data_IF_257266803281
#
_entry.id   IF_257266803281
#
_cell.length_a   1.000
_cell.length_b   1.000
_cell.length_c   1.000
_cell.angle_alpha   90.00
_cell.angle_beta   90.00
_cell.angle_gamma   90.00
#
_symmetry.space_group_name_H-M   'P 1'
#
loop_
_entity.id
_entity.type
_entity.pdbx_description
1 polymer ?
#
# COMPACT_ATOMS: atom_id res chain seq x y z
N UNK A 1 -8.37 23.48 2.33
CA UNK A 1 -9.14 23.71 1.47
C UNK A 1 -9.97 22.59 1.19
N UNK A 2 -11.10 22.52 1.56
CA UNK A 2 -11.79 20.99 1.52
C UNK A 2 -11.22 20.32 -0.13
N UNK A 3 -11.19 19.19 -0.21
CA UNK A 3 -10.50 18.48 -1.38
C UNK A 3 -11.58 18.40 -2.38
N UNK A 4 -11.24 19.07 -4.00
CA UNK A 4 -11.69 19.03 -5.02
C UNK A 4 -12.15 17.80 -5.85
N UNK A 5 -13.05 16.75 -5.46
CA UNK A 5 -13.52 15.62 -6.34
C UNK A 5 -13.95 15.83 -7.80
N UNK A 6 -13.46 15.08 -8.95
CA UNK A 6 -13.55 15.83 -10.01
C UNK A 6 -15.15 15.00 -10.54
N UNK A 7 -15.95 15.60 -11.44
CA UNK A 7 -16.96 15.70 -12.06
C UNK A 7 -17.20 13.92 -12.96
N UNK A 8 -17.44 13.01 -13.42
CA UNK A 8 -17.29 12.28 -14.20
C UNK A 8 -17.91 13.21 -15.39
N UNK A 9 -17.35 12.14 -16.47
CA UNK A 9 -17.49 12.86 -18.00
C UNK A 9 -18.82 12.95 -18.56
N UNK A 10 -18.69 13.79 -19.05
CA UNK A 10 -21.01 13.77 -20.04
C UNK A 10 -20.68 11.91 -20.73
N UNK A 11 -22.22 11.67 -20.21
CA UNK A 11 -21.98 9.98 -20.52
C UNK A 11 -21.72 9.21 -19.87
N UNK A 12 -21.30 9.71 -18.56
CA UNK A 12 -21.77 8.57 -17.24
C UNK A 12 -22.81 8.65 -16.81
N UNK A 13 -23.43 7.14 -16.60
CA UNK A 13 -24.83 7.06 -16.48
C UNK A 13 -24.42 6.05 -14.90
N UNK A 14 -25.28 6.24 -14.01
CA UNK A 14 -25.15 5.12 -12.86
C UNK A 14 -25.82 4.22 -12.88
N UNK A 15 -26.82 4.15 -14.01
CA UNK A 15 -28.04 2.90 -14.06
C UNK A 15 -26.92 1.63 -14.91
N UNK A 16 -26.06 2.51 -15.61
CA UNK A 16 -25.11 1.40 -16.73
C UNK A 16 -24.23 0.80 -15.84
N UNK A 17 -23.54 1.35 -14.42
CA UNK A 17 -23.34 0.73 -13.62
C UNK A 17 -23.68 -0.21 -12.49
N UNK A 18 -24.85 0.10 -12.43
CA UNK A 18 -25.98 -0.85 -11.48
C UNK A 18 -26.07 -2.31 -12.34
N UNK A 19 -26.63 -1.68 -13.63
CA UNK A 19 -26.33 -3.19 -14.81
C UNK A 19 -25.27 -4.53 -14.49
N UNK A 20 -24.25 -3.66 -14.70
CA UNK A 20 -22.52 -4.10 -14.89
C UNK A 20 -22.00 -5.16 -13.22
N UNK A 21 -22.88 -3.81 -12.14
CA UNK A 21 -22.76 -4.38 -11.03
C UNK A 21 -23.74 -5.91 -10.78
N UNK A 22 -24.73 -5.73 -11.65
CA UNK A 22 -25.86 -7.13 -10.84
C UNK A 22 -25.45 -8.49 -11.92
N UNK A 23 -24.74 -8.04 -13.40
CA UNK A 23 -24.10 -9.23 -14.01
C UNK A 23 -23.00 -9.98 -13.25
N UNK A 24 -22.34 -9.08 -12.08
CA UNK A 24 -21.13 -9.58 -11.60
C UNK A 24 -19.86 -9.38 -12.16
N UNK A 25 -19.97 -8.00 -13.55
CA UNK A 25 -19.03 -7.97 -14.09
C UNK A 25 -17.76 -6.85 -13.49
N UNK A 26 -16.92 -7.50 -12.36
CA UNK A 26 -16.18 -6.22 -11.81
C UNK A 26 -15.37 -6.01 -12.76
N UNK A 27 -14.81 -6.36 -13.86
CA UNK A 27 -13.96 -5.42 -14.70
C UNK A 27 -14.47 -5.06 -15.16
N UNK A 28 -15.56 -4.59 -16.21
CA UNK A 28 -16.39 -4.08 -16.50
C UNK A 28 -17.07 -2.66 -16.37
N UNK A 29 -17.36 -3.18 -14.91
CA UNK A 29 -17.73 -1.97 -13.75
C UNK A 29 -16.76 -0.95 -13.29
N UNK A 30 -15.51 -1.51 -13.42
CA UNK A 30 -14.38 -0.26 -12.56
C UNK A 30 -13.59 0.38 -14.52
N UNK A 31 -13.98 -0.53 -15.72
CA UNK A 31 -13.58 -0.22 -17.28
C UNK A 31 -14.67 1.13 -17.42
N UNK A 32 -16.05 0.95 -17.52
CA UNK A 32 -16.92 1.74 -17.33
C UNK A 32 -16.88 3.40 -16.17
N UNK A 33 -16.21 3.08 -15.66
CA UNK A 33 -16.14 4.03 -14.30
C UNK A 33 -15.05 4.99 -14.96
N UNK A 34 -13.55 4.23 -15.26
CA UNK A 34 -12.51 4.61 -15.96
C UNK A 34 -13.12 5.61 -17.25
N UNK A 35 -13.32 4.83 -17.97
CA UNK A 35 -13.61 5.68 -19.60
C UNK A 35 -14.43 6.87 -18.87
N UNK A 36 -14.96 6.78 -18.07
CA UNK A 36 -16.00 8.26 -17.39
C UNK A 36 -15.07 8.91 -16.70
N UNK A 37 -14.08 8.76 -16.25
CA UNK A 37 -12.79 10.16 -15.62
C UNK A 37 -12.46 9.27 -14.54
N UNK A 38 -13.76 8.58 -13.92
CA UNK A 38 -13.28 8.01 -12.56
C UNK A 38 -11.76 7.72 -12.07
N UNK A 39 -11.37 8.69 -11.01
CA UNK A 39 -9.71 8.65 -10.85
C UNK A 39 -9.28 7.63 -10.00
N UNK A 40 -10.62 6.28 -9.39
CA UNK A 40 -10.34 5.48 -8.49
C UNK A 40 -10.14 4.35 -9.22
N UNK A 41 -11.33 4.33 -10.46
CA UNK A 41 -11.25 3.19 -10.80
C UNK A 41 -10.02 2.48 -11.64
N UNK A 42 -9.04 2.92 -12.43
CA UNK A 42 -7.89 2.22 -12.70
C UNK A 42 -7.03 1.39 -11.49
N UNK A 43 -7.12 1.81 -10.37
CA UNK A 43 -6.81 1.24 -8.95
C UNK A 43 -7.58 -0.08 -8.78
N UNK A 44 -8.53 0.10 -8.67
CA UNK A 44 -9.81 -1.32 -8.20
C UNK A 44 -9.86 -2.00 -9.57
N UNK A 45 -9.75 -1.47 -11.09
CA UNK A 45 -9.91 -2.21 -12.09
C UNK A 45 -8.20 -2.81 -11.97
N UNK A 46 -7.13 -2.60 -11.81
CA UNK A 46 -6.09 -3.33 -11.70
C UNK A 46 -6.03 -4.43 -10.57
N UNK A 47 -6.79 -4.62 -9.30
CA UNK A 47 -7.34 -5.55 -8.29
C UNK A 47 -7.60 -6.42 -8.94
N UNK A 48 -8.81 -6.15 -9.42
CA UNK A 48 -9.78 -7.40 -9.93
C UNK A 48 -8.93 -8.31 -10.80
N UNK A 49 -8.58 -7.04 -12.25
CA UNK A 49 -7.78 -8.43 -13.30
C UNK A 49 -6.36 -8.29 -12.79
N UNK A 50 -6.10 -8.54 -11.07
CA UNK A 50 -4.64 -8.59 -11.34
C UNK A 50 -3.26 -8.54 -12.27
N UNK A 51 -3.57 -7.29 -12.86
CA UNK A 51 -2.87 -7.13 -14.15
C UNK A 51 -1.62 -5.97 -13.93
N UNK A 52 -1.76 -5.07 -12.74
CA UNK A 52 -1.14 -3.97 -12.30
C UNK A 52 -0.12 -4.47 -11.19
N UNK A 53 0.56 -3.83 -10.98
CA UNK A 53 1.72 -3.96 -9.36
C UNK A 53 0.87 -3.85 -8.53
N UNK A 54 0.23 -2.46 -8.38
CA UNK A 54 -0.49 -1.91 -7.50
C UNK A 54 -1.67 -2.67 -7.15
N UNK A 55 -1.98 -3.53 -8.09
CA UNK A 55 -2.89 -4.59 -7.76
C UNK A 55 -2.91 -5.66 -6.97
N UNK A 56 -1.50 -5.96 -8.04
CA UNK A 56 -0.69 -7.36 -7.17
C UNK A 56 -0.39 -6.79 -5.42
N UNK A 57 -0.21 -5.89 -4.85
CA UNK A 57 0.65 -5.56 -3.96
C UNK A 57 -0.60 -5.21 -2.92
N UNK A 58 -1.57 -4.82 -3.31
CA UNK A 58 -3.16 -4.86 -2.71
C UNK A 58 -3.71 -6.00 -2.10
N UNK A 59 -3.69 -7.27 -2.94
CA UNK A 59 -3.93 -8.73 -3.07
C UNK A 59 -3.04 -8.72 -1.93
N UNK A 60 -1.66 -8.88 -2.23
CA UNK A 60 -0.85 -9.67 -1.84
C UNK A 60 -0.87 -8.88 0.24
N UNK A 61 -1.23 -7.63 0.45
CA UNK A 61 -1.03 -7.25 1.28
C UNK A 61 -2.53 -7.96 2.17
N UNK A 62 -3.37 -7.83 1.52
CA UNK A 62 -4.61 -7.89 2.06
C UNK A 62 -4.49 -9.44 2.47
N UNK A 63 -4.21 -10.36 2.12
CA UNK A 63 -4.15 -11.65 2.50
C UNK A 63 -3.18 -11.92 3.42
N UNK A 64 -1.62 -11.50 3.19
CA UNK A 64 -0.99 -11.67 4.33
C UNK A 64 -1.31 -10.74 5.54
N UNK A 65 -2.02 -9.77 5.79
CA UNK A 65 -2.98 -9.13 6.87
C UNK A 65 -3.82 -9.48 7.32
N UNK A 66 -4.54 -10.62 6.70
CA UNK A 66 -6.15 -11.30 7.03
C UNK A 66 -5.27 -12.80 7.58
N UNK A 67 -3.96 -13.18 6.95
CA UNK A 67 -3.57 -14.38 7.45
C UNK A 67 -2.78 -14.00 9.03
N UNK A 68 -2.35 -12.87 9.21
CA UNK A 68 -1.95 -12.90 10.76
C UNK A 68 -2.89 -12.58 11.73
N UNK A 69 -4.18 -12.09 11.45
CA UNK A 69 -5.39 -12.42 12.12
C UNK A 69 -6.28 -13.34 12.13
N UNK A 70 -5.51 -14.63 11.64
CA UNK A 70 -6.05 -15.97 11.63
C UNK A 70 -6.71 -16.18 10.48
N UNK A 71 -7.51 -15.49 9.53
CA UNK A 71 -7.75 -15.76 8.48
C UNK A 71 -6.93 -16.24 7.14
N UNK A 72 -7.43 -17.20 6.02
CA UNK A 72 -6.66 -17.29 5.00
C UNK A 72 -7.98 -16.80 3.95
N UNK A 73 -7.41 -16.00 3.22
CA UNK A 73 -8.03 -15.32 1.77
C UNK A 73 -7.71 -16.24 0.43
N UNK A 74 -8.70 -17.03 -0.01
CA UNK A 74 -8.74 -17.46 -1.31
C UNK A 74 -9.43 -16.57 -2.68
N UNK A 75 -9.15 -17.52 -3.87
CA UNK A 75 -9.63 -16.76 -4.80
C UNK A 75 -10.76 -16.59 -4.62
N UNK A 76 -11.90 -17.23 -4.15
CA UNK A 76 -13.62 -17.52 -3.88
C UNK A 76 -13.23 -15.81 -2.79
N UNK A 77 -12.70 -16.08 -2.02
CA UNK A 77 -12.97 -15.25 -0.78
C UNK A 77 -12.44 -13.68 -1.33
N UNK A 78 -11.56 -13.58 -2.34
CA UNK A 78 -11.43 -12.59 -3.02
C UNK A 78 -12.89 -11.54 -4.09
N UNK A 79 -13.10 -12.84 -4.80
CA UNK A 79 -14.55 -12.88 -5.51
C UNK A 79 -15.41 -11.89 -4.60
N UNK A 80 -15.16 -12.29 -3.53
CA UNK A 80 -16.32 -12.23 -2.28
C UNK A 80 -16.36 -10.56 -1.97
N UNK A 81 -15.04 -10.18 -1.88
CA UNK A 81 -14.73 -8.72 -1.14
C UNK A 81 -14.97 -7.99 -2.37
N UNK A 82 -14.31 -8.15 -4.02
CA UNK A 82 -14.71 -7.55 -4.27
C UNK A 82 -15.63 -7.24 -5.04
N UNK A 83 -16.73 -8.21 -5.05
CA UNK A 83 -18.53 -8.31 -5.15
C UNK A 83 -18.89 -7.07 -4.20
N UNK A 84 -18.53 -7.35 -3.19
CA UNK A 84 -18.67 -6.58 -1.83
C UNK A 84 -18.41 -5.13 -1.96
N UNK A 85 -17.59 -4.76 -2.96
CA UNK A 85 -17.15 -3.42 -2.92
C UNK A 85 -17.59 -2.76 -3.79
N UNK A 86 -17.98 -3.53 -5.05
CA UNK A 86 -18.63 -2.63 -6.17
C UNK A 86 -19.73 -2.57 -5.51
N UNK A 87 -20.36 -3.71 -4.82
CA UNK A 87 -21.99 -3.38 -4.40
C UNK A 87 -22.17 -1.62 -3.56
N UNK A 88 -21.68 -1.82 -2.52
CA UNK A 88 -21.28 -0.27 -2.40
C UNK A 88 -20.34 0.48 -2.48
N UNK A 89 -19.99 0.48 -3.88
CA UNK A 89 -19.26 1.89 -4.37
C UNK A 89 -20.69 2.31 -5.48
N UNK A 90 -21.36 1.45 -6.05
CA UNK A 90 -22.43 1.51 -7.08
C UNK A 90 -23.37 2.23 -5.92
N UNK A 91 -24.18 1.66 -4.74
CA UNK A 91 -24.99 2.37 -3.68
C UNK A 91 -24.83 3.88 -3.37
N UNK A 92 -23.42 3.98 -3.03
CA UNK A 92 -22.42 4.94 -2.85
C UNK A 92 -22.89 6.15 -3.97
N UNK A 93 -22.40 5.74 -4.84
CA UNK A 93 -22.49 6.51 -6.47
C UNK A 93 -23.88 7.04 -6.90
N UNK A 94 -25.20 5.90 -6.72
CA UNK A 94 -26.37 6.42 -6.75
C UNK A 94 -27.11 7.21 -5.40
N UNK A 95 -26.62 6.77 -4.19
CA UNK A 95 -26.55 8.04 -3.27
C UNK A 95 -26.26 8.94 -3.87
N UNK A 96 -25.47 9.41 -3.81
CA UNK A 96 -24.77 10.67 -4.66
C UNK A 96 -25.49 11.35 -5.25
N UNK A 97 -25.27 10.73 -6.62
CA UNK A 97 -26.56 11.05 -7.82
C UNK A 97 -27.73 11.90 -7.50
N UNK A 98 -28.45 11.04 -6.49
CA UNK A 98 -29.90 11.01 -6.31
C UNK A 98 -29.86 12.39 -5.29
N UNK A 99 -29.02 12.80 -4.39
CA UNK A 99 -28.64 13.87 -3.26
C UNK A 99 -28.35 14.72 -3.81
N UNK A 100 -27.58 15.03 -4.85
CA UNK A 100 -27.51 15.98 -5.60
C UNK A 100 -27.85 16.44 -7.42
N UNK A 101 -28.10 15.43 -7.70
CA UNK A 101 -28.18 15.17 -9.27
C UNK A 101 -27.18 15.51 -10.31
N UNK A 102 -25.68 15.28 -9.73
CA UNK A 102 -24.43 15.25 -10.11
C UNK A 102 -23.85 13.83 -10.13
N UNK A 103 -23.11 13.18 -11.40
CA UNK A 103 -22.34 12.33 -11.13
C UNK A 103 -20.92 12.58 -10.75
N UNK A 104 -20.62 12.93 -9.37
CA UNK A 104 -19.01 13.03 -8.94
C UNK A 104 -18.04 11.72 -8.74
N UNK A 105 -16.79 12.11 -8.66
CA UNK A 105 -16.05 10.65 -7.86
C UNK A 105 -16.54 11.26 -6.29
N UNK A 106 -16.13 9.66 -6.18
CA UNK A 106 -16.80 9.85 -4.67
C UNK A 106 -15.53 9.97 -3.38
N UNK A 107 -16.10 10.64 -2.66
CA UNK A 107 -14.80 10.89 -1.44
C UNK A 107 -13.96 10.24 -0.89
N UNK A 108 -13.21 10.06 -0.21
CA UNK A 108 -11.87 9.19 0.33
C UNK A 108 -13.09 9.08 1.76
N UNK A 109 -14.04 9.55 2.07
CA UNK A 109 -14.65 8.72 2.99
C UNK A 109 -15.48 8.03 3.15
N UNK A 110 -16.28 8.29 1.80
CA UNK A 110 -17.12 6.95 1.19
C UNK A 110 -16.25 5.99 1.21
N UNK A 111 -15.39 5.91 0.17
CA UNK A 111 -14.58 4.59 -0.21
C UNK A 111 -14.18 4.23 0.64
N UNK A 112 -13.48 4.94 2.02
CA UNK A 112 -12.79 3.98 2.73
C UNK A 112 -13.65 3.39 4.01
N UNK A 113 -15.25 4.07 4.01
CA UNK A 113 -16.47 3.54 4.77
C UNK A 113 -16.74 2.40 4.34
N UNK A 114 -16.91 1.90 3.15
CA UNK A 114 -17.24 0.82 2.56
C UNK A 114 -16.06 -0.32 2.43
N UNK A 115 -14.95 -0.08 2.73
CA UNK A 115 -13.96 -0.84 2.19
C UNK A 115 -13.91 -1.50 3.71
N UNK A 116 -13.98 -0.54 4.62
CA UNK A 116 -14.05 -1.05 6.34
C UNK A 116 -15.38 -1.98 6.03
N UNK A 117 -16.52 -1.71 5.91
CA UNK A 117 -17.30 -2.74 5.96
C UNK A 117 -17.40 -3.69 5.44
N UNK A 118 -17.11 -3.94 3.97
CA UNK A 118 -17.08 -5.15 3.38
C UNK A 118 -15.77 -5.68 3.74
N UNK A 119 -14.19 -5.42 4.62
CA UNK A 119 -13.74 -6.18 4.81
C UNK A 119 -13.78 -6.99 6.29
N UNK A 120 -15.02 -6.06 6.94
CA UNK A 120 -15.25 -6.53 8.19
C UNK A 120 -16.63 -7.84 7.90
N UNK A 121 -17.28 -7.25 7.09
CA UNK A 121 -18.76 -8.35 7.18
C UNK A 121 -17.82 -9.71 5.98
N UNK A 122 -17.22 -10.01 4.81
CA UNK A 122 -16.80 -10.86 3.79
C UNK A 122 -16.01 -11.46 5.05
N UNK A 123 -14.57 -10.98 5.68
CA UNK A 123 -13.58 -11.93 6.79
C UNK A 123 -13.75 -11.60 7.68
N UNK A 124 -14.16 -10.72 8.43
CA UNK A 124 -14.60 -10.45 10.08
C UNK A 124 -12.66 -9.69 10.27
N UNK A 125 -12.10 -8.88 9.62
CA UNK A 125 -11.22 -8.40 9.52
C UNK A 125 -11.31 -6.32 10.15
N UNK A 126 -10.10 -5.92 10.66
CA UNK A 126 -10.09 -4.74 10.69
C UNK A 126 -9.88 -3.66 9.22
N UNK A 127 -10.77 -2.05 8.91
CA UNK A 127 -10.30 -1.76 8.04
C UNK A 127 -9.08 -1.54 7.44
N UNK A 128 -7.76 -1.89 7.89
CA UNK A 128 -6.13 -1.98 7.89
C UNK A 128 -5.99 -2.86 6.83
N UNK A 129 -6.64 -3.79 6.72
CA UNK A 129 -6.90 -4.56 5.48
C UNK A 129 -6.72 -3.95 4.07
N UNK A 130 -7.39 -3.01 4.05
CA UNK A 130 -7.08 -2.17 3.23
C UNK A 130 -5.87 -1.53 3.16
N UNK A 131 -5.05 -1.67 1.74
CA UNK A 131 -3.62 -1.18 1.94
C UNK A 131 -3.55 0.65 1.94
N UNK A 132 -4.35 1.39 1.91
CA UNK A 132 -4.65 2.42 2.03
C UNK A 132 -4.88 3.09 3.24
N UNK A 133 -5.71 2.47 4.15
CA UNK A 133 -5.63 2.71 5.43
C UNK A 133 -5.09 3.23 6.25
N UNK A 134 -3.94 2.59 6.49
CA UNK A 134 -2.41 3.05 7.18
C UNK A 134 -2.24 4.22 6.81
N UNK A 135 -1.44 4.18 5.40
CA UNK A 135 -1.14 5.73 4.89
C UNK A 135 -2.05 7.07 5.28
N UNK A 136 -3.17 6.71 5.01
CA UNK A 136 -4.74 7.63 5.50
C UNK A 136 -4.35 8.27 6.57
N UNK A 137 -4.15 7.07 7.81
CA UNK A 137 -3.98 7.65 9.64
C UNK A 137 -2.84 8.10 9.08
N UNK A 138 -1.96 8.00 8.88
CA UNK A 138 -0.52 8.53 8.63
C UNK A 138 -0.57 10.03 8.40
N UNK A 139 -2.01 10.35 7.22
CA UNK A 139 -1.98 11.55 6.76
C UNK A 139 -2.70 12.80 8.15
N UNK A 140 -3.29 12.26 8.61
CA UNK A 140 -4.01 13.08 9.35
C UNK A 140 -4.70 13.86 8.72
N UNK A 141 -4.74 15.64 9.10
CA UNK A 141 -5.43 16.46 8.72
C UNK A 141 -5.08 16.15 7.32
N UNK A 142 -4.31 15.93 6.61
CA UNK A 142 -4.22 15.70 5.01
C UNK A 142 -4.23 14.32 4.31
N UNK A 143 -5.46 13.77 5.08
CA UNK A 143 -6.00 12.27 4.39
C UNK A 143 -6.40 12.88 3.42
N UNK A 144 -6.79 13.62 2.79
CA UNK A 144 -7.55 13.47 1.66
C UNK A 144 -6.42 13.87 0.14
N UNK A 145 -5.59 14.70 1.00
CA UNK A 145 -4.22 14.98 -0.04
C UNK A 145 -3.81 13.80 -0.49
N UNK A 146 -3.22 12.96 1.18
CA UNK A 146 -2.81 11.82 0.75
C UNK A 146 -3.56 10.99 -0.51
N UNK A 147 -4.75 10.47 -0.33
CA UNK A 147 -5.70 10.11 -1.16
C UNK A 147 -5.40 10.43 -2.26
N UNK A 148 -5.71 12.06 -2.53
CA UNK A 148 -5.56 11.88 -4.14
C UNK A 148 -4.36 12.12 -4.77
N UNK A 149 -3.59 12.27 -4.03
CA UNK A 149 -1.77 11.63 -4.50
C UNK A 149 -1.64 10.66 -4.62
N UNK A 150 -2.51 9.28 -3.94
CA UNK A 150 -2.02 7.86 -4.44
C UNK A 150 -2.95 7.48 -5.42
N UNK A 151 -4.02 8.27 -5.57
CA UNK A 151 -4.90 8.06 -7.06
C UNK A 151 -4.35 8.42 -8.32
N UNK A 152 -3.82 9.60 -8.35
CA UNK A 152 -3.17 10.15 -9.81
C UNK A 152 -1.62 10.04 -9.46
N UNK A 153 -0.99 9.50 -8.26
CA UNK A 153 0.26 9.31 -8.69
C UNK A 153 0.57 7.84 -8.59
N UNK A 154 1.79 6.91 -8.35
CA UNK A 154 2.32 6.14 -8.03
C UNK A 154 2.00 5.71 -6.23
N UNK A 155 0.43 5.14 -6.43
CA UNK A 155 -0.11 4.58 -4.99
C UNK A 155 0.84 4.29 -4.19
N UNK A 156 1.90 3.01 -4.40
CA UNK A 156 2.79 2.78 -4.10
C UNK A 156 4.01 3.68 -3.10
N UNK A 157 4.18 4.30 -4.02
CA UNK A 157 5.33 5.56 -3.35
C UNK A 157 4.82 6.55 -2.61
N UNK A 158 3.51 7.08 -3.06
CA UNK A 158 2.73 7.83 -1.81
C UNK A 158 2.74 7.06 -0.69
N UNK A 159 1.99 5.87 -0.70
CA UNK A 159 2.21 5.22 0.58
C UNK A 159 2.84 5.03 1.65
N UNK A 160 3.99 4.36 1.31
CA UNK A 160 5.35 4.27 1.87
C UNK A 160 6.19 5.34 2.15
N UNK A 161 6.08 6.41 1.62
CA UNK A 161 6.75 7.55 1.88
C UNK A 161 5.88 8.35 3.24
N UNK A 162 4.48 8.36 2.88
CA UNK A 162 3.45 9.08 4.34
C UNK A 162 3.97 8.35 5.56
N UNK A 163 3.92 6.89 5.54
CA UNK A 163 4.45 5.83 6.83
C UNK A 163 5.68 6.19 6.78
N UNK A 164 6.50 6.46 5.97
CA UNK A 164 8.21 6.49 6.07
C UNK A 164 8.52 8.05 7.22
N UNK A 165 7.71 9.19 7.05
CA UNK A 165 7.16 10.18 7.40
C UNK A 165 7.19 10.11 9.15
N UNK A 166 6.06 8.69 9.63
CA UNK A 166 6.06 8.94 10.76
C UNK A 166 6.70 7.94 11.77
N UNK A 167 7.23 7.39 10.41
CA UNK A 167 8.74 6.40 11.18
C UNK A 167 9.75 7.31 11.42
N UNK A 168 9.83 8.68 10.91
CA UNK A 168 11.14 9.34 10.73
C UNK A 168 11.01 10.43 11.85
N UNK A 169 9.25 10.46 12.52
CA UNK A 169 9.77 10.82 14.33
C UNK A 169 10.20 10.10 15.36
N UNK A 170 10.64 8.92 15.06
CA UNK A 170 11.41 7.93 16.50
C UNK A 170 12.71 8.57 16.67
N UNK A 171 12.98 8.46 17.96
CA UNK A 171 14.45 8.42 18.55
C UNK A 171 15.34 7.79 17.42
N UNK A 172 16.61 8.40 17.76
CA UNK A 172 17.61 8.19 16.71
C UNK A 172 17.76 6.79 16.21
N UNK A 173 18.18 5.36 17.55
CA UNK A 173 18.29 4.76 17.25
C UNK A 173 16.63 3.46 16.62
N UNK A 174 15.71 3.78 16.98
CA UNK A 174 14.62 3.08 16.63
C UNK A 174 14.28 3.47 15.21
N UNK A 175 14.69 4.40 14.54
CA UNK A 175 14.80 5.18 13.40
C UNK A 175 15.53 4.13 12.22
N UNK A 176 16.86 4.16 12.37
CA UNK A 176 17.99 2.71 12.32
C UNK A 176 17.47 1.99 12.56
N UNK A 177 16.67 0.90 13.41
CA UNK A 177 16.13 0.03 13.10
C UNK A 177 15.14 -0.22 12.31
N UNK A 178 14.27 0.19 12.41
CA UNK A 178 13.02 0.27 11.07
C UNK A 178 13.84 1.04 9.32
N UNK A 179 14.81 1.78 9.22
CA UNK A 179 15.10 1.74 8.26
C UNK A 179 15.97 0.37 7.83
N UNK A 180 16.63 0.35 8.52
CA UNK A 180 17.16 -1.33 8.53
C UNK A 180 16.77 -2.52 7.75
N UNK A 181 15.47 -2.48 8.79
CA UNK A 181 14.70 -3.50 8.25
C UNK A 181 13.99 -3.52 6.59
N UNK A 182 14.28 -2.73 6.27
CA UNK A 182 13.57 -1.91 4.93
C UNK A 182 14.98 -1.99 3.84
N UNK A 183 15.81 -1.86 4.44
CA UNK A 183 17.36 -1.85 3.95
C UNK A 183 18.16 -3.34 3.53
N UNK A 184 17.67 -4.18 4.91
CA UNK A 184 17.81 -5.84 5.07
C UNK A 184 17.74 -6.10 3.94
N UNK A 185 16.46 -6.47 3.17
CA UNK A 185 15.87 -6.47 2.03
C UNK A 185 16.28 -6.60 0.75
N UNK A 186 17.45 -5.32 1.12
CA UNK A 186 18.66 -4.97 -0.31
C UNK A 186 19.91 -6.22 -0.16
N UNK A 187 20.36 -7.10 1.19
CA UNK A 187 21.76 -7.41 1.49
C UNK A 187 21.73 -8.46 1.29
N UNK A 188 20.40 -9.69 1.49
CA UNK A 188 20.94 -11.06 1.62
C UNK A 188 19.53 -11.48 0.11
N UNK A 189 19.44 -11.49 -0.77
CA UNK A 189 18.94 -12.14 -2.12
C UNK A 189 17.64 -12.11 -1.92
N UNK A 190 17.12 -11.86 -2.63
CA UNK A 190 16.37 -12.77 -3.87
C UNK A 190 15.20 -14.10 -3.42
N UNK A 191 16.17 -14.60 -3.26
CA UNK A 191 16.16 -15.75 -3.36
C UNK A 191 15.97 -16.74 -2.16
N UNK A 192 16.19 -15.59 -0.71
CA UNK A 192 16.45 -16.35 0.94
C UNK A 192 15.17 -15.55 0.67
N UNK A 193 14.05 -14.98 0.57
CA UNK A 193 12.79 -15.17 0.63
C UNK A 193 12.07 -15.80 0.17
N UNK A 194 12.28 -16.66 -1.12
CA UNK A 194 11.59 -17.63 -1.46
C UNK A 194 12.28 -19.27 -0.55
N UNK A 195 13.21 -19.01 -0.05
CA UNK A 195 14.13 -20.23 0.85
C UNK A 195 13.56 -19.92 2.05
N UNK A 196 13.65 -18.88 2.34
CA UNK A 196 13.68 -18.54 4.33
C UNK A 196 12.34 -19.10 4.75
N UNK A 197 11.03 -18.71 3.88
CA UNK A 197 9.57 -19.20 4.20
C UNK A 197 10.20 -20.57 4.86
N UNK A 198 10.96 -20.99 4.63
CA UNK A 198 10.82 -22.99 5.10
C UNK A 198 11.95 -22.57 6.58
N UNK A 199 12.81 -21.82 6.31
CA UNK A 199 13.73 -22.11 7.30
C UNK A 199 14.32 -21.27 8.46
N UNK A 200 13.21 -19.71 8.49
CA UNK A 200 13.80 -19.08 9.40
C UNK A 200 11.61 -18.52 9.58
N UNK A 201 10.81 -18.86 10.72
CA UNK A 201 9.47 -19.05 10.62
C UNK A 201 9.06 -17.64 10.46
N UNK A 202 7.73 -17.43 10.09
CA UNK A 202 6.88 -16.60 9.62
C UNK A 202 6.78 -15.47 10.40
N UNK A 203 7.56 -14.76 10.99
CA UNK A 203 7.87 -13.55 11.59
C UNK A 203 8.99 -13.04 11.29
N UNK A 204 9.17 -12.04 10.14
CA UNK A 204 10.32 -10.99 10.05
C UNK A 204 11.44 -10.27 11.37
N UNK A 205 12.17 -10.30 11.10
CA UNK A 205 12.82 -9.33 11.82
C UNK A 205 11.91 -8.22 12.63
N UNK A 206 10.67 -7.08 12.00
CA UNK A 206 10.69 -6.13 12.54
C UNK A 206 9.26 -6.44 13.52
N UNK A 207 8.88 -7.36 13.13
CA UNK A 207 7.36 -7.64 14.33
C UNK A 207 8.10 -8.02 15.04
N UNK A 208 9.07 -9.14 15.76
CA UNK A 208 10.13 -9.12 16.41
C UNK A 208 10.67 -8.25 17.25
N UNK A 209 10.96 -6.98 16.61
CA UNK A 209 12.03 -6.24 16.94
C UNK A 209 10.77 -5.51 18.15
N UNK A 210 9.70 -4.91 17.24
CA UNK A 210 8.38 -4.02 17.85
C UNK A 210 8.39 -4.54 18.67
N UNK A 211 8.46 -6.00 19.62
CA UNK A 211 8.31 -5.83 20.85
C UNK A 211 9.42 -5.57 21.94
N UNK A 212 10.28 -5.61 21.42
CA UNK A 212 11.99 -4.44 22.23
C UNK A 212 11.91 -3.68 21.69
N UNK A 213 10.93 -2.49 21.30
CA UNK A 213 11.35 -1.28 20.40
C UNK A 213 10.57 -0.37 21.59
N UNK A 214 10.31 -0.72 22.66
CA UNK A 214 9.48 0.20 23.79
C UNK A 214 8.35 1.08 23.07
N UNK A 215 8.25 2.08 23.89
CA UNK A 215 6.70 3.09 24.01
C UNK A 215 6.74 3.64 21.72
N UNK A 216 6.55 2.96 20.93
CA UNK A 216 5.60 3.67 20.47
C UNK A 216 4.35 3.85 20.28
N UNK A 217 3.95 4.60 19.63
CA UNK A 217 2.29 5.12 20.04
C UNK A 217 1.94 3.94 18.94
N UNK A 218 -0.03 3.86 19.01
CA UNK A 218 -0.05 2.98 18.36
C UNK A 218 -0.20 3.25 16.77
N UNK A 219 -0.21 4.60 16.55
CA UNK A 219 0.14 4.67 15.07
C UNK A 219 1.28 4.31 14.53
N UNK A 220 2.47 4.53 15.13
CA UNK A 220 3.85 3.89 14.71
C UNK A 220 3.50 2.72 14.89
N UNK A 221 3.33 1.74 15.99
CA UNK A 221 2.60 0.31 15.48
C UNK A 221 2.51 -0.43 14.22
N UNK A 222 1.44 0.36 13.83
CA UNK A 222 0.80 0.16 12.63
C UNK A 222 1.39 0.18 11.63
N UNK A 223 1.89 1.56 11.30
CA UNK A 223 3.31 2.27 10.52
C UNK A 223 3.97 0.63 10.19
N UNK A 224 4.43 0.43 11.40
CA UNK A 224 5.70 -0.47 11.21
C UNK A 224 5.10 -2.06 10.76
N UNK A 225 4.02 -2.52 10.97
CA UNK A 225 3.40 -3.70 10.83
C UNK A 225 2.66 -3.92 9.08
N UNK A 226 2.23 -2.47 8.45
CA UNK A 226 1.95 -1.84 7.81
C UNK A 226 3.45 -2.42 6.49
N UNK A 227 4.22 -1.94 6.89
CA UNK A 227 5.60 -2.03 6.04
C UNK A 227 6.25 -3.75 6.16
N UNK A 228 6.19 -4.05 7.38
CA UNK A 228 6.53 -5.47 7.74
C UNK A 228 5.86 -6.44 6.68
N UNK A 229 4.29 -6.48 6.72
CA UNK A 229 3.80 -6.74 5.86
C UNK A 229 3.18 -6.69 4.37
N UNK A 230 3.91 -5.61 3.68
CA UNK A 230 4.10 -4.75 2.49
C UNK A 230 5.22 -5.66 2.00
N UNK A 231 6.59 -5.97 2.88
CA UNK A 231 7.99 -6.56 2.84
C UNK A 231 7.50 -8.00 2.51
N UNK A 232 6.78 -8.68 3.21
CA UNK A 232 6.46 -9.77 3.81
C UNK A 232 5.09 -10.29 2.22
N UNK A 233 4.91 -9.45 1.60
CA UNK A 233 3.95 -10.09 0.64
C UNK A 233 4.27 -10.57 -0.87
N UNK A 234 6.06 -10.65 -0.80
CA UNK A 234 6.43 -11.51 -1.42
C UNK A 234 7.06 -10.33 -2.40
N UNK A 235 7.53 -10.60 -3.72
CA UNK A 235 8.95 -9.99 -4.40
C UNK A 235 8.54 -8.72 -5.44
N UNK A 236 6.95 -8.65 -5.86
CA UNK A 236 6.48 -7.79 -6.28
C UNK A 236 6.25 -6.46 -5.57
N UNK A 237 5.50 -6.70 -4.93
CA UNK A 237 5.64 -5.67 -3.29
C UNK A 237 7.04 -5.39 -2.76
N UNK A 238 7.93 -6.32 -2.43
CA UNK A 238 9.57 -5.86 -1.96
C UNK A 238 10.01 -4.97 -3.37
N UNK A 239 9.94 -5.00 -4.40
CA UNK A 239 10.48 -4.37 -5.46
C UNK A 239 10.07 -3.28 -5.85
N UNK A 240 8.37 -2.97 -5.32
CA UNK A 240 8.16 -1.49 -6.04
C UNK A 240 8.42 -0.73 -3.98
N UNK A 241 8.53 -0.97 -3.09
CA UNK A 241 8.21 -0.35 -2.17
C UNK A 241 10.07 -0.29 -1.89
N UNK A 242 10.80 -0.76 -2.75
CA UNK A 242 12.52 -0.60 -2.35
C UNK A 242 12.49 0.61 -3.47
N UNK A 243 11.96 0.75 -4.63
CA UNK A 243 11.72 1.93 -5.78
C UNK A 243 11.13 3.19 -4.72
N UNK A 244 10.11 3.00 -3.86
CA UNK A 244 9.64 3.79 -3.55
C UNK A 244 10.28 4.87 -2.69
N UNK A 245 11.27 3.92 -1.75
CA UNK A 245 11.58 4.13 -0.26
C UNK A 245 13.42 4.52 -0.43
N UNK A 246 13.65 3.89 -1.84
CA UNK A 246 15.35 4.24 -2.41
C UNK A 246 15.45 6.15 -2.16
N UNK A 247 14.91 6.82 -2.84
CA UNK A 247 15.30 8.21 -2.73
C UNK A 247 14.49 8.71 -1.32
N UNK A 248 13.91 8.34 -1.13
CA UNK A 248 13.92 8.81 0.66
C UNK A 248 14.99 8.72 2.18
N UNK A 249 15.43 7.38 1.34
CA UNK A 249 16.48 6.39 2.11
C UNK A 249 17.96 7.59 1.25
N UNK A 250 18.54 7.38 0.09
CA UNK A 250 19.18 8.13 -0.17
C UNK A 250 19.26 9.57 0.30
N UNK A 251 17.95 10.27 -0.22
CA UNK A 251 18.57 11.79 0.67
C UNK A 251 18.58 11.41 2.01
N UNK A 252 18.20 10.87 3.31
CA UNK A 252 18.15 10.62 4.80
C UNK A 252 19.80 10.52 4.84
N UNK A 253 20.38 9.12 4.00
CA UNK A 253 21.45 8.57 4.14
C UNK A 253 22.49 9.81 3.50
N UNK A 254 22.14 11.08 2.63
CA UNK A 254 22.78 11.88 2.18
C UNK A 254 22.78 12.62 3.24
N UNK A 255 21.74 13.47 3.68
CA UNK A 255 21.71 14.46 4.90
C UNK A 255 22.08 14.04 6.35
N UNK A 256 21.96 12.95 6.82
CA UNK A 256 22.58 12.13 7.96
C UNK A 256 23.90 11.40 7.84
N UNK A 257 24.51 11.35 6.72
CA UNK A 257 26.12 10.93 6.95
C UNK A 257 27.12 11.83 7.75
N UNK A 258 26.27 13.46 7.54
CA UNK A 258 27.15 13.54 8.89
C UNK A 258 26.78 13.56 10.46
N UNK A 259 25.67 12.73 10.65
CA UNK A 259 25.62 12.53 12.05
C UNK A 259 25.88 10.91 12.72
N UNK A 260 26.17 10.15 11.04
CA UNK A 260 26.19 8.84 11.55
C UNK A 260 27.55 8.69 10.59
N UNK A 261 28.29 9.47 10.28
CA UNK A 261 30.05 9.31 9.15
C UNK A 261 30.99 8.25 10.16
N UNK A 262 30.38 8.62 11.58
CA UNK A 262 31.88 7.66 12.67
C UNK A 262 30.85 6.55 13.00
N UNK A 263 29.91 6.08 12.18
CA UNK A 263 29.44 4.37 12.41
C UNK A 263 30.26 3.56 11.23
N UNK A 264 30.75 2.37 11.60
CA UNK A 264 31.03 1.22 10.68
C UNK A 264 30.39 0.76 9.40
N UNK A 265 28.92 0.59 9.81
CA UNK A 265 27.64 0.52 8.75
C UNK A 265 27.05 1.44 7.92
N UNK A 266 27.29 2.62 7.90
CA UNK A 266 27.35 3.66 7.44
C UNK A 266 27.55 3.71 5.87
N UNK A 267 29.00 3.79 6.63
CA UNK A 267 29.93 3.61 5.70
C UNK A 267 30.47 2.26 4.72
N UNK A 268 29.85 1.06 5.07
CA UNK A 268 29.96 0.12 3.94
C UNK A 268 28.24 0.02 2.99
N UNK A 269 27.38 0.90 3.79
CA UNK A 269 26.02 1.50 2.80
C UNK A 269 26.62 2.13 1.38
N UNK A 270 26.70 3.22 2.11
CA UNK A 270 27.39 4.22 1.06
C UNK A 270 28.27 3.74 0.06
N UNK A 271 29.18 2.62 0.61
CA UNK A 271 30.09 1.81 -0.87
C UNK A 271 29.14 1.06 -1.35
N UNK A 272 28.40 0.47 -1.06
CA UNK A 272 27.52 -0.51 -1.67
C UNK A 272 26.70 0.15 -2.87
N UNK A 273 25.97 1.56 -2.50
CA UNK A 273 25.71 2.27 -3.51
C UNK A 273 26.41 2.81 -4.37
N UNK A 274 27.27 3.34 -3.71
CA UNK A 274 28.50 4.11 -5.44
C UNK A 274 28.97 2.58 -6.21
N UNK A 275 29.22 1.68 -5.60
CA UNK A 275 29.13 0.28 -6.78
C UNK A 275 27.88 0.19 -7.58
N UNK A 276 26.60 0.28 -7.35
CA UNK A 276 25.68 -0.18 -7.76
C UNK A 276 25.47 0.89 -8.85
N UNK A 277 25.29 2.02 -8.63
CA UNK A 277 25.47 3.63 -9.49
C UNK A 277 26.63 3.71 -10.49
N UNK A 278 27.40 2.79 -10.44
CA UNK A 278 28.85 2.61 -11.09
C UNK A 278 28.38 1.34 -12.70
N UNK A 279 27.48 0.41 -12.01
CA UNK A 279 27.14 -0.58 -12.90
C UNK A 279 26.03 -0.39 -14.15
N UNK A 280 26.58 -0.51 -15.22
CA UNK A 280 25.29 0.01 -16.21
C UNK A 280 24.35 -1.27 -17.07
N UNK A 281 24.94 -2.69 -15.64
CA UNK A 281 24.23 -3.53 -15.79
C UNK A 281 24.21 -4.72 -15.00
N UNK A 282 23.30 -4.18 -13.57
CA UNK A 282 23.64 -4.87 -12.47
C UNK A 282 23.12 -6.04 -12.02
N UNK A 283 23.71 -7.03 -12.62
CA UNK A 283 24.20 -8.44 -12.27
C UNK A 283 25.58 -9.34 -12.58
N UNK A 284 26.45 -8.97 -11.34
CA UNK A 284 27.79 -9.93 -11.18
C UNK A 284 27.55 -11.31 -10.60
N UNK A 285 27.50 -12.19 -10.87
CA UNK A 285 27.55 -13.47 -10.28
C UNK A 285 29.15 -13.53 -10.01
N UNK A 286 28.76 -13.68 -8.51
CA UNK A 286 29.85 -14.01 -7.77
C UNK A 286 30.00 -15.65 -8.16
N UNK A 287 31.32 -15.73 -7.62
CA UNK A 287 31.97 -16.96 -7.88
C UNK A 287 31.86 -17.84 -6.38
#
# INVERSE_FOLDING_TARGET
MAATYPLLSPGYDVLESDRLRRAGDRAGYYTYLEAHGSIYAPLAKGVVRQDTPSGAVAIAYCREFARRHGVTVGEDTLVQINMGLINHDCDARMAAFRDTGVNRELTMSAIRAYHAQVFREVIGTQPETWTAEVPLQCGGARADDVWLHMLTGSFIDVAVNTCLEVIGLLPGRLKVDAYACMAAGQLLVPSMFTAGHGFFGNETRLGMRVEGLGSLTPLQRRVVDYLDILTCSGPIPSMAVMSAGSRRLDEWLRTEADAFGRTGFGRAYLRGMELQLQSPYGFSPMP
#
